data_IF_235846039106
#
_entry.id   IF_235846039106
#
_cell.length_a   1.000
_cell.length_b   1.000
_cell.length_c   1.000
_cell.angle_alpha   90.00
_cell.angle_beta   90.00
_cell.angle_gamma   90.00
#
_symmetry.space_group_name_H-M   'P 1'
#
loop_
_entity.id
_entity.type
_entity.pdbx_description
1 polymer ?
#
# COMPACT_ATOMS: atom_id res chain seq x y z
N UNK A 1 35.67 -22.31 23.10
CA UNK A 1 35.40 -21.65 22.09
C UNK A 1 34.89 -20.35 22.20
N UNK A 2 35.39 -19.13 21.68
CA UNK A 2 34.47 -17.83 22.08
C UNK A 2 33.38 -17.70 20.90
N UNK A 3 32.40 -16.98 20.93
CA UNK A 3 31.87 -16.24 19.91
C UNK A 3 30.07 -16.35 19.69
N UNK A 4 29.42 -15.24 19.64
CA UNK A 4 29.40 -13.86 19.77
C UNK A 4 28.23 -13.90 20.20
N UNK A 5 28.10 -12.88 20.92
CA UNK A 5 26.91 -12.00 21.72
C UNK A 5 25.96 -11.81 20.08
N UNK A 6 24.93 -12.15 19.95
CA UNK A 6 23.71 -11.28 19.35
C UNK A 6 23.37 -10.07 20.29
N UNK A 7 23.46 -9.14 19.70
CA UNK A 7 23.25 -7.60 20.04
C UNK A 7 21.62 -7.09 20.07
N UNK A 8 21.30 -7.52 21.44
CA UNK A 8 19.87 -7.02 21.35
C UNK A 8 19.66 -5.64 20.79
N UNK A 9 19.49 -5.34 19.24
CA UNK A 9 18.95 -4.31 19.14
C UNK A 9 17.91 -3.52 19.54
N UNK A 10 17.81 -2.53 20.70
CA UNK A 10 16.83 -2.30 21.21
C UNK A 10 15.37 -1.30 20.47
N UNK A 11 14.66 -2.72 20.56
CA UNK A 11 13.06 -2.61 20.50
C UNK A 11 12.45 -1.74 21.24
N UNK A 12 12.77 -0.53 21.19
CA UNK A 12 11.70 0.83 21.31
C UNK A 12 10.83 0.70 20.25
N UNK A 13 9.97 0.03 20.38
CA UNK A 13 8.73 -0.44 20.01
C UNK A 13 7.98 0.43 20.93
N UNK A 14 8.29 1.76 20.88
CA UNK A 14 6.46 2.57 20.78
C UNK A 14 5.33 2.01 20.21
N UNK A 15 5.15 1.49 20.66
CA UNK A 15 4.15 0.51 20.36
C UNK A 15 2.38 1.24 20.12
N UNK A 16 2.58 2.38 19.31
CA UNK A 16 0.88 3.44 19.17
C UNK A 16 0.12 2.88 19.70
N UNK A 17 -0.47 3.35 20.70
CA UNK A 17 -1.88 2.94 21.28
C UNK A 17 -2.82 2.27 20.52
N UNK A 18 -2.99 1.29 19.94
CA UNK A 18 -4.30 0.67 19.56
C UNK A 18 -5.60 0.84 19.71
N UNK A 19 -6.07 2.00 19.56
CA UNK A 19 -7.39 2.25 19.59
C UNK A 19 -7.74 3.91 19.54
N UNK A 20 -8.43 4.49 18.50
CA UNK A 20 -8.51 5.84 18.61
C UNK A 20 -10.09 5.88 19.26
N UNK A 21 -9.30 6.55 20.41
CA UNK A 21 -10.33 7.05 21.12
C UNK A 21 -11.68 7.62 20.95
N UNK A 22 -12.98 7.31 21.69
CA UNK A 22 -14.26 8.01 20.94
C UNK A 22 -14.30 8.62 20.67
N UNK A 23 -13.29 9.87 21.24
CA UNK A 23 -13.49 11.47 21.15
C UNK A 23 -12.83 11.54 20.17
N UNK A 24 -11.46 10.76 18.98
CA UNK A 24 -11.30 10.66 17.90
C UNK A 24 -12.26 10.37 16.78
N UNK A 25 -12.96 10.01 17.05
CA UNK A 25 -13.67 8.51 16.22
C UNK A 25 -14.43 10.21 16.12
N UNK A 26 -15.09 10.50 17.08
CA UNK A 26 -16.46 11.80 17.43
C UNK A 26 -15.87 13.18 16.13
N UNK A 27 -14.47 13.44 16.48
CA UNK A 27 -14.15 14.07 15.64
C UNK A 27 -13.57 14.22 14.46
N UNK A 28 -13.64 12.85 14.10
CA UNK A 28 -13.02 12.25 12.40
C UNK A 28 -14.86 12.51 11.93
N UNK A 29 -15.81 12.07 12.29
CA UNK A 29 -16.72 12.09 12.08
C UNK A 29 -17.91 13.84 11.76
N UNK A 30 -17.48 14.48 12.78
CA UNK A 30 -17.82 15.61 12.68
C UNK A 30 -17.45 16.85 11.74
N UNK A 31 -15.88 15.93 11.35
CA UNK A 31 -15.00 16.97 10.18
C UNK A 31 -15.50 16.36 8.79
N UNK A 32 -15.55 14.95 8.82
CA UNK A 32 -16.41 14.60 7.79
C UNK A 32 -17.87 15.18 7.38
N UNK A 33 -18.62 15.32 8.38
CA UNK A 33 -20.43 15.96 8.13
C UNK A 33 -19.81 17.15 7.65
N UNK A 34 -18.83 17.80 8.31
CA UNK A 34 -18.73 19.83 7.96
C UNK A 34 -18.35 20.07 6.91
N UNK A 35 -17.29 18.87 6.33
CA UNK A 35 -16.22 19.23 5.44
C UNK A 35 -16.36 17.97 3.64
N UNK A 36 -17.12 17.17 4.13
CA UNK A 36 -16.98 16.25 3.09
C UNK A 36 -15.97 15.61 2.44
N UNK A 37 -15.71 14.18 1.82
CA UNK A 37 -14.92 13.48 1.39
C UNK A 37 -13.72 14.38 0.37
N UNK A 38 -14.27 14.91 -0.08
CA UNK A 38 -12.81 16.47 -0.85
C UNK A 38 -12.29 16.71 -0.15
N UNK A 39 -12.61 17.53 1.65
CA UNK A 39 -11.72 18.14 2.39
C UNK A 39 -10.26 16.97 2.62
N UNK A 40 -10.94 15.88 2.98
CA UNK A 40 -9.71 14.69 3.27
C UNK A 40 -9.02 14.31 2.03
N UNK A 41 -9.66 14.12 1.01
CA UNK A 41 -8.72 13.64 -0.29
C UNK A 41 -7.56 15.27 -0.47
N UNK A 42 -8.17 16.03 0.05
CA UNK A 42 -7.25 17.88 -0.69
C UNK A 42 -6.26 17.49 0.45
N UNK A 43 -6.37 17.40 1.95
CA UNK A 43 -5.52 17.48 2.67
C UNK A 43 -4.46 16.47 3.24
N UNK A 44 -4.87 15.10 2.48
CA UNK A 44 -3.98 13.99 1.92
C UNK A 44 -3.05 14.67 1.00
N UNK A 45 -3.92 14.79 0.16
CA UNK A 45 -2.88 14.85 -1.18
C UNK A 45 -1.91 16.07 -0.62
N UNK A 46 -2.16 17.52 -0.16
CA UNK A 46 -1.03 18.44 0.42
C UNK A 46 -0.45 18.01 1.56
N UNK A 47 -0.47 17.32 2.36
CA UNK A 47 0.56 16.39 3.55
C UNK A 47 1.41 15.14 2.32
N UNK A 48 0.84 14.90 1.87
CA UNK A 48 1.51 13.79 0.44
C UNK A 48 2.67 14.53 0.05
N UNK A 49 2.59 15.77 -0.48
CA UNK A 49 3.20 16.64 -1.34
C UNK A 49 4.20 17.06 -0.80
N UNK A 50 3.70 17.93 0.36
CA UNK A 50 4.87 18.35 1.54
C UNK A 50 5.43 17.40 1.75
N UNK A 51 5.30 16.03 2.23
CA UNK A 51 6.25 15.20 2.57
C UNK A 51 7.52 14.57 1.67
N UNK A 52 6.75 14.43 0.67
CA UNK A 52 7.61 14.76 -0.83
C UNK A 52 8.57 15.26 -0.90
N UNK A 53 8.35 16.45 -1.32
CA UNK A 53 9.60 17.57 -0.78
C UNK A 53 10.27 17.45 0.16
N UNK A 54 9.69 17.36 1.30
CA UNK A 54 10.27 17.28 2.95
C UNK A 54 11.55 16.30 2.65
N UNK A 55 10.88 14.80 2.31
CA UNK A 55 11.99 14.09 2.79
C UNK A 55 12.43 13.11 0.97
N UNK A 56 12.38 13.37 0.48
CA UNK A 56 12.50 12.72 -1.05
C UNK A 56 11.76 11.77 -1.65
N UNK A 57 12.03 10.92 -2.90
CA UNK A 57 11.37 9.74 -2.69
C UNK A 57 11.81 8.50 -2.03
N UNK A 58 13.24 8.04 -1.45
CA UNK A 58 13.71 7.63 -0.56
C UNK A 58 12.83 6.98 0.44
N UNK A 59 12.36 7.88 0.98
CA UNK A 59 11.40 7.67 2.08
C UNK A 59 10.28 7.37 1.67
N UNK A 60 9.52 7.62 0.57
CA UNK A 60 8.11 6.70 0.26
C UNK A 60 8.56 5.51 -0.11
N UNK A 61 9.96 5.19 -0.70
CA UNK A 61 10.12 3.49 -1.20
C UNK A 61 10.21 2.57 0.48
N UNK A 62 11.13 3.46 0.99
CA UNK A 62 11.03 2.88 2.73
C UNK A 62 9.87 2.51 3.26
N UNK A 63 9.35 3.36 3.08
CA UNK A 63 7.44 3.17 4.14
C UNK A 63 6.78 1.91 3.02
N UNK A 64 7.09 2.26 1.25
CA UNK A 64 6.31 1.51 1.00
C UNK A 64 6.71 -0.14 1.41
N UNK A 65 7.83 -0.16 1.07
CA UNK A 65 8.70 -1.14 1.35
C UNK A 65 8.24 -2.24 2.90
N UNK A 66 8.21 -1.11 4.07
CA UNK A 66 8.04 -1.47 5.16
C UNK A 66 6.89 -2.39 5.51
N UNK A 67 5.68 -1.32 4.49
CA UNK A 67 4.08 -2.07 4.37
C UNK A 67 4.16 -2.89 3.50
N UNK A 68 4.58 -3.18 2.68
CA UNK A 68 4.68 -4.35 1.88
C UNK A 68 5.39 -5.55 2.29
N UNK A 69 6.22 -5.76 3.07
CA UNK A 69 6.65 -6.85 4.32
C UNK A 69 5.37 -7.29 5.47
N UNK A 70 5.04 -6.19 6.10
CA UNK A 70 4.19 -6.40 7.11
C UNK A 70 3.05 -6.99 6.25
N UNK A 71 2.35 -6.78 5.15
CA UNK A 71 1.65 -7.31 4.68
C UNK A 71 1.68 -8.62 4.44
N UNK A 72 2.93 -8.57 3.61
CA UNK A 72 3.07 -10.33 3.36
C UNK A 72 3.59 -11.01 4.95
N UNK A 73 3.89 -11.05 5.79
CA UNK A 73 4.35 -11.48 6.98
C UNK A 73 2.40 -11.80 7.60
N UNK A 74 1.94 -10.81 7.13
CA UNK A 74 0.42 -10.96 8.07
C UNK A 74 -0.44 -11.87 7.64
N UNK A 75 -0.58 -11.95 6.07
CA UNK A 75 -1.50 -12.82 5.51
C UNK A 75 -0.99 -13.97 3.84
N UNK A 76 -1.57 -15.19 4.26
CA UNK A 76 -0.50 -15.84 4.04
C UNK A 76 -1.15 -16.02 2.10
N UNK A 77 -0.54 -16.78 1.27
CA UNK A 77 -0.44 -16.89 -0.24
C UNK A 77 -2.13 -16.87 -1.08
N UNK A 78 -2.92 -18.04 0.27
CA UNK A 78 -3.97 -17.86 -0.40
C UNK A 78 -4.97 -16.52 -0.69
N UNK A 79 -4.53 -15.47 0.50
CA UNK A 79 -5.04 -13.97 0.13
C UNK A 79 -4.85 -13.36 -0.78
N UNK A 80 -3.57 -13.29 -1.21
CA UNK A 80 -3.21 -12.69 -1.90
C UNK A 80 -3.65 -13.16 -3.36
N UNK A 81 -3.64 -14.59 -3.54
CA UNK A 81 -4.45 -15.68 -4.91
C UNK A 81 -5.71 -15.21 -5.04
N UNK A 82 -6.63 -14.75 -3.86
CA UNK A 82 -8.11 -14.51 -4.12
C UNK A 82 -8.07 -12.84 -4.27
N UNK A 83 -7.19 -12.24 -3.69
CA UNK A 83 -7.36 -10.81 -4.51
C UNK A 83 -7.41 -10.77 -5.61
N UNK A 84 -5.95 -11.44 -6.24
CA UNK A 84 -5.54 -11.65 -7.86
C UNK A 84 -6.87 -12.19 -8.53
N UNK A 85 -7.58 -13.16 -8.13
CA UNK A 85 -8.52 -13.68 -8.81
C UNK A 85 -9.88 -12.72 -8.71
N UNK A 86 -10.10 -12.09 -7.79
CA UNK A 86 -11.00 -11.12 -7.86
C UNK A 86 -10.57 -9.64 -8.75
N UNK A 87 -9.68 -9.36 -8.73
CA UNK A 87 -9.28 -7.79 -9.67
C UNK A 87 -9.34 -8.86 -11.36
N UNK A 88 -8.90 -10.42 -11.49
CA UNK A 88 -8.59 -10.68 -12.96
C UNK A 88 -10.67 -10.69 -13.11
N UNK A 89 -11.85 -11.29 -12.22
CA UNK A 89 -12.82 -11.35 -12.48
C UNK A 89 -13.64 -9.89 -12.97
N UNK A 90 -13.11 -9.03 -11.97
CA UNK A 90 -13.26 -7.66 -12.33
C UNK A 90 -13.20 -6.84 -13.73
N UNK A 91 -12.17 -7.12 -14.02
CA UNK A 91 -11.19 -6.91 -15.43
C UNK A 91 -12.26 -7.29 -16.58
N UNK A 92 -12.42 -8.63 -16.24
CA UNK A 92 -12.88 -9.55 -17.44
C UNK A 92 -14.29 -9.11 -17.34
N UNK A 93 -15.61 -8.70 -16.58
CA UNK A 93 -16.72 -8.27 -16.36
C UNK A 93 -16.74 -7.00 -16.90
N UNK A 94 -15.58 -6.29 -16.81
CA UNK A 94 -15.37 -4.81 -17.45
C UNK A 94 -14.60 -4.62 -18.76
N UNK A 95 -14.35 -5.70 -19.54
CA UNK A 95 -13.50 -5.48 -20.16
C UNK A 95 -13.90 -6.57 -21.82
N UNK A 96 -13.82 -5.74 -22.69
CA UNK A 96 -14.14 -6.44 -23.78
C UNK A 96 -13.12 -7.61 -24.48
N UNK A 97 -13.37 -8.19 -25.73
CA UNK A 97 -12.28 -8.84 -26.87
C UNK A 97 -11.24 -8.24 -27.13
N UNK A 98 -11.03 -6.95 -27.58
CA UNK A 98 -10.15 -5.93 -27.94
C UNK A 98 -8.96 -5.62 -26.99
N UNK A 99 -9.55 -5.74 -25.16
CA UNK A 99 -8.70 -6.07 -24.46
C UNK A 99 -7.69 -6.72 -24.21
N UNK A 100 -7.68 -7.99 -24.45
CA UNK A 100 -7.24 -9.12 -24.59
C UNK A 100 -6.09 -9.75 -25.40
N UNK A 101 -6.72 -8.89 -26.60
CA UNK A 101 -5.74 -9.15 -27.88
C UNK A 101 -4.75 -7.82 -28.08
N UNK A 102 -5.05 -7.00 -27.05
CA UNK A 102 -3.93 -5.48 -27.03
C UNK A 102 -3.22 -6.45 -25.96
N UNK A 103 -3.76 -6.59 -24.49
CA UNK A 103 -2.63 -6.94 -24.12
C UNK A 103 -1.23 -8.26 -24.30
N UNK A 104 -1.96 -9.50 -25.54
CA UNK A 104 -1.46 -10.06 -25.66
C UNK A 104 -0.20 -9.88 -26.89
N UNK A 105 -0.46 -9.02 -27.35
CA UNK A 105 0.04 -8.65 -28.64
C UNK A 105 1.43 -7.68 -28.07
N UNK A 106 1.08 -6.47 -26.83
CA UNK A 106 2.18 -6.38 -26.32
C UNK A 106 3.00 -7.61 -25.33
N UNK A 107 2.72 -8.15 -24.20
CA UNK A 107 3.27 -9.18 -23.88
C UNK A 107 4.21 -10.06 -24.90
N UNK A 108 3.60 -10.19 -26.48
CA UNK A 108 4.31 -11.51 -27.20
C UNK A 108 5.68 -10.10 -27.77
N UNK A 109 5.11 -8.92 -27.98
CA UNK A 109 6.48 -8.14 -28.27
C UNK A 109 7.27 -7.80 -27.41
N UNK A 110 6.98 -7.59 -25.70
CA UNK A 110 7.99 -7.43 -24.68
C UNK A 110 8.78 -9.19 -24.87
N UNK A 111 7.87 -10.14 -24.79
CA UNK A 111 9.35 -11.62 -25.19
C UNK A 111 10.14 -11.17 -26.42
N UNK A 112 9.66 -10.90 -27.35
CA UNK A 112 10.40 -10.84 -28.13
C UNK A 112 12.02 -9.92 -28.61
N UNK A 113 11.45 -8.94 -27.24
CA UNK A 113 12.44 -7.75 -26.97
C UNK A 113 13.47 -8.23 -26.00
N UNK A 114 13.31 -9.41 -25.86
CA UNK A 114 14.29 -10.32 -24.48
C UNK A 114 15.28 -11.13 -25.30
N UNK A 115 14.99 -11.56 -26.23
CA UNK A 115 15.56 -12.87 -26.76
C UNK A 115 16.44 -11.75 -27.71
#
# INVERSE_FOLDING_TARGET
MSGKGIATLSDDEEKLPAEPTSKANRRKETVRRKYGEDYYRRIGKKGGITLKEKRGSEYYRTIAQKGGKANVVKYSPEHFAEMGKKGGKATKESQGADFYSRIGKLGGAARRRKS
#
